data_IF_187910515411
#
_entry.id   IF_187910515411
#
_cell.length_a   1.000
_cell.length_b   1.000
_cell.length_c   1.000
_cell.angle_alpha   90.00
_cell.angle_beta   90.00
_cell.angle_gamma   90.00
#
_symmetry.space_group_name_H-M   'P 1'
#
loop_
_entity.id
_entity.type
_entity.pdbx_description
1 polymer ?
#
# COMPACT_ATOMS: atom_id res chain seq x y z
N UNK A 1 -7.14 22.57 22.75
CA UNK A 1 -6.80 21.69 21.95
C UNK A 1 -5.57 20.76 22.46
N UNK A 2 -6.20 19.37 22.49
CA UNK A 2 -5.03 18.52 23.27
C UNK A 2 -3.58 18.42 22.00
N UNK A 3 -2.23 18.59 22.76
CA UNK A 3 -1.56 18.67 22.30
C UNK A 3 -1.41 16.72 21.96
N UNK A 4 -1.44 16.19 20.72
CA UNK A 4 -0.84 14.96 20.19
C UNK A 4 0.36 14.58 20.67
N UNK A 5 1.01 13.73 21.37
CA UNK A 5 2.04 12.93 21.46
C UNK A 5 3.40 13.07 20.29
N UNK A 6 4.13 13.65 20.39
CA UNK A 6 5.37 13.58 19.10
C UNK A 6 5.33 12.14 18.63
N UNK A 7 5.19 11.69 18.81
CA UNK A 7 5.57 10.21 18.35
C UNK A 7 4.54 9.57 17.96
N UNK A 8 3.10 9.72 18.50
CA UNK A 8 2.05 9.35 17.73
C UNK A 8 1.83 10.37 16.54
N UNK A 9 2.10 11.65 16.69
CA UNK A 9 1.96 12.90 15.17
C UNK A 9 3.10 12.16 14.33
N UNK A 10 4.24 11.47 14.32
CA UNK A 10 5.21 10.89 13.45
C UNK A 10 4.73 9.71 13.18
N UNK A 11 4.17 9.21 14.23
CA UNK A 11 3.74 7.80 13.02
C UNK A 11 2.10 7.85 12.36
N UNK A 12 1.53 8.65 12.15
CA UNK A 12 0.66 9.69 11.29
C UNK A 12 1.16 9.61 10.01
N UNK A 13 2.69 10.56 10.70
CA UNK A 13 3.33 11.24 9.04
C UNK A 13 3.96 10.35 8.27
N UNK A 14 4.36 9.01 8.89
CA UNK A 14 4.95 7.78 7.62
C UNK A 14 4.52 6.55 7.72
N UNK A 15 3.03 6.79 8.21
CA UNK A 15 2.28 5.41 7.79
C UNK A 15 2.25 5.56 6.49
N UNK A 16 1.99 6.04 5.54
CA UNK A 16 1.23 6.13 4.20
C UNK A 16 2.77 5.40 3.39
N UNK A 17 4.01 6.04 3.57
CA UNK A 17 4.92 5.56 3.21
C UNK A 17 5.40 4.44 3.49
N UNK A 18 5.44 4.12 4.76
CA UNK A 18 5.02 2.74 6.02
C UNK A 18 4.50 1.82 5.03
N UNK A 19 3.07 2.36 4.68
CA UNK A 19 2.15 0.64 4.21
C UNK A 19 2.73 0.58 2.93
N UNK A 20 3.19 1.61 2.12
CA UNK A 20 3.77 1.35 0.62
C UNK A 20 5.08 0.69 0.26
N UNK A 21 5.89 1.04 1.28
CA UNK A 21 6.93 0.10 1.40
C UNK A 21 6.82 -1.66 1.82
N UNK A 22 6.13 -1.85 2.81
CA UNK A 22 5.45 -2.91 3.04
C UNK A 22 4.63 -3.71 2.25
N UNK A 23 3.90 -3.31 1.31
CA UNK A 23 2.82 -3.42 0.01
C UNK A 23 3.86 -3.80 -0.76
N UNK A 24 4.79 -2.64 -1.14
CA UNK A 24 5.94 -3.05 -2.63
C UNK A 24 6.43 -4.62 -2.02
N UNK A 25 7.60 -4.78 -0.75
CA UNK A 25 8.60 -5.61 -0.84
C UNK A 25 7.55 -6.99 -0.71
N UNK A 26 6.56 -6.77 -0.05
CA UNK A 26 5.42 -8.75 0.23
C UNK A 26 5.20 -8.52 -1.66
N UNK A 27 4.75 -7.93 -2.29
CA UNK A 27 4.49 -8.00 -3.67
C UNK A 27 4.93 -8.60 -4.81
N UNK A 28 6.96 -7.83 -4.03
CA UNK A 28 8.04 -8.22 -5.15
C UNK A 28 8.37 -9.44 -4.62
N UNK A 29 8.08 -10.06 -3.61
CA UNK A 29 8.51 -11.08 -2.34
C UNK A 29 7.85 -12.14 -2.83
N UNK A 30 6.69 -11.93 -3.42
CA UNK A 30 5.32 -13.08 -4.06
C UNK A 30 5.69 -12.89 -5.44
N UNK A 31 6.09 -12.10 -6.17
CA UNK A 31 6.30 -12.27 -7.62
C UNK A 31 7.41 -13.12 -7.51
N UNK A 32 8.77 -13.05 -7.13
CA UNK A 32 9.84 -13.83 -7.23
C UNK A 32 9.22 -15.60 -7.08
N UNK A 33 8.41 -15.52 -5.78
CA UNK A 33 8.60 -16.23 -5.55
C UNK A 33 7.38 -17.49 -5.93
N UNK A 34 6.61 -16.63 -6.65
CA UNK A 34 5.21 -17.02 -7.63
C UNK A 34 5.88 -17.40 -9.53
N UNK A 35 7.30 -17.19 -9.50
CA UNK A 35 7.95 -17.23 -11.15
C UNK A 35 8.62 -18.49 -10.83
N UNK A 36 9.10 -18.56 -9.63
CA UNK A 36 9.95 -20.26 -9.51
C UNK A 36 8.67 -21.37 -9.34
N UNK A 37 7.43 -21.06 -8.71
CA UNK A 37 6.37 -22.23 -8.06
C UNK A 37 5.64 -21.98 -9.49
N UNK A 38 5.58 -21.19 -11.02
CA UNK A 38 4.90 -21.48 -11.88
C UNK A 38 3.62 -20.76 -12.08
N UNK A 39 3.35 -19.68 -10.89
CA UNK A 39 1.83 -19.71 -10.84
C UNK A 39 1.33 -18.51 -11.87
N UNK A 40 2.02 -18.06 -12.68
CA UNK A 40 1.49 -18.04 -14.14
C UNK A 40 1.26 -18.81 -15.15
N UNK A 41 1.16 -19.95 -14.58
CA UNK A 41 0.40 -20.85 -15.43
C UNK A 41 -1.04 -21.28 -14.87
N UNK A 42 -1.12 -21.17 -13.49
CA UNK A 42 -2.29 -20.94 -12.68
C UNK A 42 -3.32 -20.33 -12.81
N UNK A 43 -4.19 -20.67 -13.66
CA UNK A 43 -5.56 -19.84 -13.56
C UNK A 43 -6.86 -19.74 -12.39
N UNK A 44 -7.10 -18.40 -11.90
CA UNK A 44 -8.15 -18.45 -11.27
C UNK A 44 -9.19 -17.59 -11.53
N UNK A 45 -9.64 -18.10 -12.87
CA UNK A 45 -10.87 -17.54 -13.94
C UNK A 45 -10.36 -16.35 -14.57
N UNK A 46 -10.27 -15.40 -14.88
CA UNK A 46 -10.15 -14.57 -15.75
C UNK A 46 -8.26 -14.12 -16.21
N UNK A 47 -8.05 -14.04 -14.41
CA UNK A 47 -6.61 -14.07 -13.95
C UNK A 47 -6.02 -14.75 -13.86
N UNK A 48 -4.18 -14.71 -13.74
CA UNK A 48 -3.46 -16.24 -12.94
C UNK A 48 -3.54 -15.81 -11.32
N UNK A 49 -3.05 -17.05 -10.61
CA UNK A 49 -2.61 -16.59 -9.59
C UNK A 49 -1.55 -15.67 -8.87
N UNK A 50 -0.67 -15.53 -10.16
CA UNK A 50 0.79 -14.06 -10.02
C UNK A 50 0.06 -13.06 -9.63
N UNK A 51 -1.20 -12.83 -10.70
CA UNK A 51 -1.88 -11.37 -10.50
C UNK A 51 -2.38 -10.76 -9.49
N UNK A 52 -3.52 -12.25 -8.56
CA UNK A 52 -4.17 -12.22 -7.31
C UNK A 52 -2.85 -12.09 -6.65
N UNK A 53 -2.01 -12.61 -6.17
CA UNK A 53 -1.07 -12.59 -5.20
C UNK A 53 -0.47 -11.51 -5.02
N UNK A 54 -0.57 -10.36 -6.01
CA UNK A 54 0.40 -8.90 -6.10
C UNK A 54 -0.72 -7.98 -6.15
N UNK A 55 -1.84 -8.26 -6.69
CA UNK A 55 -2.60 -7.33 -6.56
C UNK A 55 -3.17 -7.40 -4.57
N UNK A 56 -3.13 -8.44 -4.07
CA UNK A 56 -3.61 -7.96 -2.51
C UNK A 56 -3.49 -7.47 -2.15
N UNK A 57 -1.63 -7.14 -1.61
CA UNK A 57 -0.87 -6.18 -0.85
C UNK A 57 -1.27 -4.98 -1.68
N UNK A 58 -1.30 -4.59 -2.75
CA UNK A 58 -1.71 -3.65 -3.08
C UNK A 58 -3.13 -2.79 -2.69
N UNK A 59 -4.01 -3.86 -2.66
CA UNK A 59 -5.55 -3.39 -2.11
C UNK A 59 -5.24 -3.00 -0.91
N UNK A 60 -4.51 -3.81 0.14
CA UNK A 60 -4.50 -4.02 1.28
C UNK A 60 -4.09 -2.80 1.48
N UNK A 61 -2.30 -2.59 0.66
CA UNK A 61 -2.47 -0.78 1.34
C UNK A 61 -3.01 -0.03 1.01
N UNK A 62 -3.86 0.16 -0.40
CA UNK A 62 -4.51 1.12 -0.87
C UNK A 62 -5.81 1.60 0.37
N UNK A 63 -6.52 0.65 0.65
CA UNK A 63 -7.41 0.46 1.64
C UNK A 63 -6.89 1.30 2.61
N UNK A 64 -5.98 0.27 3.32
CA UNK A 64 -5.78 0.98 4.57
C UNK A 64 -4.92 2.86 4.45
N UNK A 65 -4.09 3.30 2.83
CA UNK A 65 -4.42 4.71 3.43
C UNK A 65 -5.63 5.04 3.32
N UNK A 66 -6.84 4.81 2.50
CA UNK A 66 -7.96 5.91 2.19
C UNK A 66 -8.53 5.65 4.00
N UNK A 67 -8.98 4.35 4.46
CA UNK A 67 -8.98 4.71 6.29
C UNK A 67 -8.35 5.45 6.80
N UNK A 68 -7.10 5.53 7.02
CA UNK A 68 -6.25 6.61 7.05
C UNK A 68 -6.30 7.91 7.08
N UNK A 69 -6.41 8.62 5.80
CA UNK A 69 -7.36 9.85 5.36
C UNK A 69 -8.50 10.23 5.37
N UNK A 70 -9.25 9.11 5.98
CA UNK A 70 -10.49 9.71 6.38
C UNK A 70 -10.55 9.89 7.98
N UNK A 71 -10.05 9.18 8.65
CA UNK A 71 -9.19 9.08 10.10
C UNK A 71 -8.25 10.63 10.55
N UNK A 72 -7.62 10.64 9.90
CA UNK A 72 -6.39 11.30 10.17
C UNK A 72 -6.85 13.10 10.56
N UNK A 73 -7.86 14.18 10.20
CA UNK A 73 -8.36 14.77 10.49
C UNK A 73 -9.06 14.55 12.34
N UNK A 74 -10.08 13.53 12.39
CA UNK A 74 -10.77 13.30 13.33
C UNK A 74 -9.48 12.94 14.73
N UNK A 75 -7.97 12.48 14.12
CA UNK A 75 -7.15 11.46 14.95
C UNK A 75 -5.91 13.25 15.89
N UNK A 76 -5.92 14.18 14.32
CA UNK A 76 -4.62 14.86 14.49
C UNK A 76 -5.90 16.49 14.65
N UNK A 77 -6.93 17.03 14.66
CA UNK A 77 -7.00 18.19 14.25
C UNK A 77 -6.48 18.70 13.41
N UNK A 78 -6.01 20.26 13.71
CA UNK A 78 -5.39 21.28 13.42
C UNK A 78 -4.07 21.18 12.68
N UNK A 79 -3.27 19.58 13.65
CA UNK A 79 -1.95 19.21 13.05
C UNK A 79 -2.19 18.50 12.07
N UNK A 80 -3.01 18.12 11.17
CA UNK A 80 -3.40 16.90 10.40
C UNK A 80 -2.34 16.99 8.92
N UNK A 81 -2.14 18.13 8.62
CA UNK A 81 -1.62 19.14 7.30
C UNK A 81 -0.91 18.17 6.73
N UNK A 82 0.28 17.73 7.39
CA UNK A 82 1.67 17.06 7.10
C UNK A 82 1.54 15.69 6.95
N UNK A 83 0.99 15.20 8.08
CA UNK A 83 0.79 13.43 8.07
C UNK A 83 -0.51 12.91 6.56
N UNK A 84 -1.56 14.20 6.61
CA UNK A 84 -2.79 13.54 5.70
C UNK A 84 -1.52 13.39 4.04
N UNK A 85 -0.36 14.53 4.04
CA UNK A 85 -0.34 14.52 2.58
C UNK A 85 1.37 13.14 2.56
N UNK A 86 1.53 13.22 3.89
CA UNK A 86 2.44 11.01 3.75
C UNK A 86 1.28 10.68 3.32
N UNK A 87 0.27 10.30 3.89
CA UNK A 87 -0.85 9.59 3.64
C UNK A 87 -1.26 9.63 2.20
N UNK A 88 -1.56 11.02 1.38
CA UNK A 88 -1.31 10.49 0.17
C UNK A 88 0.10 10.37 -0.72
N UNK A 89 0.89 10.51 -0.24
CA UNK A 89 2.09 9.79 -1.31
C UNK A 89 2.08 8.33 -1.04
N UNK A 90 1.93 8.06 0.15
CA UNK A 90 1.82 6.23 -0.12
C UNK A 90 0.59 6.03 -0.62
N UNK A 91 -0.80 6.20 -0.91
CA UNK A 91 -1.62 5.99 -1.54
C UNK A 91 -1.13 6.39 -2.76
N UNK A 92 -0.24 7.57 -3.91
CA UNK A 92 0.20 7.60 -5.08
C UNK A 92 0.87 7.00 -5.37
N UNK A 93 2.21 6.93 -4.34
CA UNK A 93 3.23 5.55 -4.50
C UNK A 93 2.61 4.17 -5.02
N UNK A 94 2.01 3.75 -4.42
CA UNK A 94 1.11 2.71 -3.90
C UNK A 94 0.80 2.22 -5.79
N UNK A 95 -0.41 3.51 -5.96
CA UNK A 95 -0.73 3.01 -7.16
C UNK A 95 -0.24 3.26 -8.27
N UNK A 96 0.98 4.24 -8.17
CA UNK A 96 1.71 4.10 -9.27
C UNK A 96 3.20 3.13 -9.42
N UNK A 97 2.94 2.74 -8.63
CA UNK A 97 4.33 1.57 -8.65
C UNK A 97 3.84 0.07 -8.95
N UNK A 98 2.38 -0.13 -8.30
CA UNK A 98 1.96 -1.53 -8.79
C UNK A 98 1.16 -1.43 -10.05
N UNK A 99 0.83 -0.65 -10.21
CA UNK A 99 0.33 -0.30 -11.51
C UNK A 99 0.64 -1.27 -12.69
N UNK A 100 2.14 -1.17 -13.15
CA UNK A 100 2.63 -1.94 -14.13
C UNK A 100 2.92 -3.56 -13.51
N UNK A 101 3.08 -3.54 -12.25
CA UNK A 101 2.69 -4.96 -11.70
C UNK A 101 1.70 -5.78 -12.46
N UNK A 102 0.48 -5.08 -12.09
CA UNK A 102 -0.66 -5.90 -12.89
C UNK A 102 -0.82 -6.49 -14.30
N UNK A 103 -0.26 -5.41 -14.95
CA UNK A 103 -0.28 -5.36 -16.61
C UNK A 103 1.06 -6.04 -17.10
N UNK A 104 2.31 -5.72 -16.68
CA UNK A 104 3.44 -6.11 -17.38
C UNK A 104 4.07 -7.34 -16.48
N UNK A 105 3.50 -8.18 -15.36
CA UNK A 105 4.41 -9.12 -14.87
C UNK A 105 4.64 -10.19 -15.94
N UNK A 106 6.05 -10.13 -16.50
CA UNK A 106 6.24 -11.15 -16.80
C UNK A 106 7.34 -11.81 -15.84
N UNK A 107 7.60 -13.53 -15.71
CA UNK A 107 8.89 -13.68 -15.55
C UNK A 107 10.02 -13.96 -16.75
#
# INVERSE_FOLDING_TARGET
MRRVGGMVWLAWLIAGPTAWAAAFSVAYGLHGLGCELGWPALSLGPVSLQRVAIALPSLAAILLCLVLLARVSTALGPEAGIPRLGLWIGLVATLYTMAPVLVATSC
#
